data_IF_366085479150
#
_entry.id   IF_366085479150
#
_cell.length_a   1.000
_cell.length_b   1.000
_cell.length_c   1.000
_cell.angle_alpha   90.00
_cell.angle_beta   90.00
_cell.angle_gamma   90.00
#
_symmetry.space_group_name_H-M   'P 1'
#
loop_
_entity.id
_entity.type
_entity.pdbx_description
1 polymer ?
#
# COMPACT_ATOMS: atom_id res chain seq x y z
N UNK A 1 -36.25 -15.06 -26.47
CA UNK A 1 -34.90 -15.19 -26.74
C UNK A 1 -34.58 -13.61 -25.76
N UNK A 2 -34.30 -13.87 -24.73
CA UNK A 2 -33.41 -12.84 -23.72
C UNK A 2 -32.13 -12.44 -24.59
N UNK A 3 -32.13 -10.97 -25.14
CA UNK A 3 -30.69 -10.62 -25.62
C UNK A 3 -30.02 -10.22 -24.63
N UNK A 4 -28.87 -10.45 -24.57
CA UNK A 4 -27.82 -10.05 -23.34
C UNK A 4 -27.56 -8.83 -24.06
N UNK A 5 -27.43 -7.80 -22.80
CA UNK A 5 -27.27 -6.55 -22.03
C UNK A 5 -25.63 -6.55 -22.27
N UNK A 6 -24.96 -6.58 -23.41
CA UNK A 6 -23.57 -6.25 -23.24
C UNK A 6 -23.22 -5.28 -22.97
N UNK A 7 -22.50 -5.01 -21.53
CA UNK A 7 -21.81 -3.48 -21.15
C UNK A 7 -21.49 -3.55 -21.78
N UNK A 8 -21.04 -1.69 -22.91
CA UNK A 8 -20.39 -1.64 -24.16
C UNK A 8 -18.98 -1.13 -23.16
N UNK A 9 -18.62 -1.71 -22.22
CA UNK A 9 -17.34 -1.70 -21.91
C UNK A 9 -16.23 -2.51 -22.13
N UNK A 10 -16.78 -3.53 -22.18
CA UNK A 10 -16.17 -4.98 -22.75
C UNK A 10 -16.52 -5.33 -24.41
N UNK A 11 -15.71 -4.46 -25.22
CA UNK A 11 -14.99 -4.45 -26.36
C UNK A 11 -14.05 -6.05 -26.52
N UNK A 12 -14.36 -6.66 -27.21
CA UNK A 12 -13.14 -8.12 -27.40
C UNK A 12 -11.55 -7.01 -27.74
N UNK A 13 -11.50 -5.71 -28.01
CA UNK A 13 -10.22 -4.71 -27.72
C UNK A 13 -9.48 -4.77 -26.51
N UNK A 14 -9.65 -5.31 -25.87
CA UNK A 14 -9.64 -5.65 -24.26
C UNK A 14 -8.61 -6.65 -24.11
N UNK A 15 -8.96 -7.43 -24.76
CA UNK A 15 -8.91 -9.16 -24.61
C UNK A 15 -6.74 -9.55 -24.44
N UNK A 16 -6.25 -8.62 -25.56
CA UNK A 16 -4.83 -8.10 -25.93
C UNK A 16 -4.21 -6.79 -24.98
N UNK A 17 -4.60 -6.18 -24.94
CA UNK A 17 -3.71 -5.04 -23.96
C UNK A 17 -3.87 -5.12 -22.96
N UNK A 18 -2.72 -5.12 -22.46
CA UNK A 18 -2.07 -4.88 -20.77
C UNK A 18 -3.59 -3.73 -20.22
N UNK A 19 -4.12 -3.76 -18.97
CA UNK A 19 -4.96 -2.90 -18.64
C UNK A 19 -4.52 -1.85 -17.98
N UNK A 20 -4.51 -0.49 -18.66
CA UNK A 20 -4.15 0.48 -17.81
C UNK A 20 -3.90 0.66 -16.61
N UNK A 21 -2.51 0.39 -16.18
CA UNK A 21 -2.21 0.22 -14.40
C UNK A 21 -2.27 1.93 -13.83
N UNK A 22 -3.73 2.70 -13.78
CA UNK A 22 -3.81 4.10 -12.89
C UNK A 22 -2.95 3.49 -11.16
N UNK A 23 -1.90 4.02 -11.81
CA UNK A 23 -1.16 3.37 -10.60
C UNK A 23 -0.57 4.62 -9.87
N UNK A 24 -0.60 5.76 -10.66
CA UNK A 24 -0.65 6.80 -10.15
C UNK A 24 -1.70 8.09 -10.14
N UNK A 25 -2.00 8.62 -8.82
CA UNK A 25 -3.14 9.93 -8.78
C UNK A 25 -2.26 11.34 -8.39
N UNK A 26 -3.11 12.02 -8.25
CA UNK A 26 -2.87 13.68 -7.59
C UNK A 26 -2.90 13.62 -6.37
N UNK A 27 -3.48 12.58 -5.37
CA UNK A 27 -3.12 12.91 -4.34
C UNK A 27 -2.34 11.74 -3.72
N UNK A 28 -1.05 11.63 -4.86
CA UNK A 28 -0.14 10.32 -4.30
C UNK A 28 0.99 11.02 -3.22
N UNK A 29 1.32 10.40 -2.42
CA UNK A 29 2.27 11.36 -1.03
C UNK A 29 3.61 10.61 -1.72
N UNK A 30 4.43 11.09 -0.72
CA UNK A 30 6.05 10.65 -0.91
C UNK A 30 5.99 9.19 -0.21
N UNK A 31 5.24 8.42 0.62
CA UNK A 31 5.09 6.97 0.85
C UNK A 31 4.32 6.53 -0.40
N UNK A 32 3.51 6.81 -1.27
CA UNK A 32 2.64 6.04 -2.05
C UNK A 32 3.86 5.72 -3.17
N UNK A 33 4.68 7.02 -4.21
CA UNK A 33 5.54 6.56 -4.77
C UNK A 33 6.38 5.61 -5.02
N UNK A 34 6.92 5.30 -3.93
CA UNK A 34 8.24 4.60 -3.86
C UNK A 34 7.48 2.50 -4.64
N UNK A 35 6.16 2.63 -3.65
CA UNK A 35 5.74 1.14 -4.13
C UNK A 35 5.11 1.24 -5.49
N UNK A 36 4.27 2.46 -5.95
CA UNK A 36 3.86 2.45 -7.31
C UNK A 36 5.28 2.53 -8.46
N UNK A 37 6.02 2.83 -8.06
CA UNK A 37 7.18 2.52 -9.06
C UNK A 37 7.61 0.83 -8.96
N UNK A 38 7.52 0.34 -7.83
CA UNK A 38 7.96 -1.28 -7.87
C UNK A 38 6.98 -1.98 -8.76
N UNK A 39 5.61 -1.77 -8.42
CA UNK A 39 4.74 -2.05 -9.17
C UNK A 39 4.37 -1.66 -10.87
N UNK A 40 5.03 -1.02 -11.47
CA UNK A 40 4.97 -0.84 -12.44
C UNK A 40 6.31 -1.50 -12.98
N UNK A 41 7.39 -1.51 -12.23
CA UNK A 41 8.58 -2.18 -12.52
C UNK A 41 8.50 -3.77 -12.72
N UNK A 42 7.45 -4.52 -11.91
CA UNK A 42 7.08 -5.53 -12.09
C UNK A 42 6.13 -5.95 -13.23
N UNK A 43 5.49 -5.09 -13.40
CA UNK A 43 4.79 -5.35 -14.72
C UNK A 43 5.23 -5.37 -15.61
N UNK A 44 5.97 -4.12 -16.14
CA UNK A 44 6.80 -3.92 -17.36
C UNK A 44 8.01 -5.32 -17.29
N UNK A 45 8.48 -6.06 -16.37
CA UNK A 45 9.05 -7.10 -16.16
C UNK A 45 10.61 -6.66 -15.77
N UNK A 46 10.99 -5.27 -15.96
CA UNK A 46 12.39 -4.98 -14.99
C UNK A 46 12.52 -4.82 -13.67
N UNK A 47 11.26 -5.81 -13.38
CA UNK A 47 11.93 -6.37 -11.89
C UNK A 47 10.85 -8.02 -11.88
N UNK A 48 11.75 -8.77 -11.58
CA UNK A 48 11.36 -10.43 -10.92
C UNK A 48 10.52 -10.36 -10.01
N UNK A 49 9.15 -10.94 -10.07
CA UNK A 49 8.43 -11.03 -8.67
C UNK A 49 9.26 -11.53 -7.31
N UNK A 50 10.38 -12.11 -6.94
CA UNK A 50 11.24 -12.35 -6.24
C UNK A 50 11.74 -11.57 -5.83
N UNK A 51 12.95 -10.28 -6.40
CA UNK A 51 13.15 -9.01 -6.70
C UNK A 51 12.02 -8.37 -5.56
N UNK A 52 10.71 -8.34 -6.41
CA UNK A 52 9.67 -7.00 -5.66
C UNK A 52 9.06 -7.88 -4.33
N UNK A 53 9.57 -9.07 -3.42
CA UNK A 53 8.98 -9.06 -2.74
C UNK A 53 10.04 -9.18 -1.62
N UNK A 54 10.84 -9.41 -1.79
CA UNK A 54 12.15 -8.63 -1.08
C UNK A 54 12.31 -7.19 -0.55
N UNK A 55 12.24 -6.42 -1.70
CA UNK A 55 12.04 -5.01 -1.82
C UNK A 55 10.79 -4.56 -0.73
N UNK A 56 9.67 -5.41 -0.96
CA UNK A 56 8.58 -4.87 -0.46
C UNK A 56 9.07 -4.92 1.26
N UNK A 57 9.40 -6.79 1.45
CA UNK A 57 9.39 -6.70 2.81
C UNK A 57 10.21 -5.77 3.97
N UNK A 58 11.47 -5.53 2.95
CA UNK A 58 12.65 -4.59 3.55
C UNK A 58 12.14 -3.25 3.67
N UNK A 59 10.75 -2.65 2.96
CA UNK A 59 10.36 -1.46 3.10
C UNK A 59 9.07 -1.80 4.37
N UNK A 60 8.69 -2.25 4.33
CA UNK A 60 8.01 -3.03 5.47
C UNK A 60 9.17 -3.08 7.25
N UNK A 61 9.76 -3.59 6.46
CA UNK A 61 10.39 -3.57 7.96
C UNK A 61 10.84 -2.14 8.45
N UNK A 62 11.99 -1.49 7.36
CA UNK A 62 12.17 -0.36 7.51
C UNK A 62 11.07 0.73 8.41
N UNK A 63 9.57 1.02 7.82
CA UNK A 63 8.78 1.78 8.54
C UNK A 63 8.58 1.31 9.44
N UNK A 64 8.57 0.00 10.16
CA UNK A 64 8.19 -0.72 11.13
C UNK A 64 8.78 -0.54 11.98
N UNK A 65 10.32 -0.36 11.73
CA UNK A 65 11.55 -0.19 12.63
C UNK A 65 11.66 1.84 12.90
N UNK A 66 11.23 1.93 11.89
CA UNK A 66 10.75 3.83 12.26
C UNK A 66 9.96 4.09 13.04
N UNK A 67 8.76 3.61 13.01
CA UNK A 67 7.37 3.83 13.97
C UNK A 67 8.35 3.08 15.60
N UNK A 68 8.55 2.16 15.42
CA UNK A 68 8.94 1.52 17.04
C UNK A 68 9.77 2.41 17.38
N UNK A 69 11.04 2.68 16.69
CA UNK A 69 11.98 3.63 17.23
C UNK A 69 11.81 5.43 17.90
N UNK A 70 10.16 5.71 17.04
CA UNK A 70 9.84 7.10 17.50
C UNK A 70 8.92 6.41 19.39
N UNK A 71 8.39 5.32 18.73
CA UNK A 71 7.69 4.80 20.06
C UNK A 71 8.34 4.63 21.44
N UNK A 72 9.61 4.06 21.10
CA UNK A 72 10.53 3.97 22.19
C UNK A 72 11.33 5.44 22.87
N UNK A 73 11.42 6.21 21.51
CA UNK A 73 11.87 7.62 22.54
C UNK A 73 10.72 8.15 23.60
N UNK A 74 9.84 7.63 23.56
CA UNK A 74 8.55 8.27 24.15
C UNK A 74 8.84 8.11 25.59
N UNK A 75 8.42 9.21 26.50
CA UNK A 75 8.50 8.76 28.44
C UNK A 75 8.12 7.54 28.34
N UNK A 76 6.92 7.72 28.14
CA UNK A 76 5.60 6.09 28.03
C UNK A 76 5.59 5.08 26.65
N UNK A 77 6.07 4.41 26.49
CA UNK A 77 5.46 3.62 25.16
C UNK A 77 4.20 3.47 25.05
N UNK A 78 4.06 3.59 26.11
CA UNK A 78 2.48 2.90 25.83
C UNK A 78 0.93 3.82 26.40
N UNK A 79 1.97 4.72 26.62
CA UNK A 79 0.67 6.09 26.96
C UNK A 79 0.32 6.16 24.99
N UNK A 80 -1.05 6.80 24.56
CA UNK A 80 -1.83 7.28 23.64
C UNK A 80 -1.07 8.53 24.07
N UNK A 81 -1.16 9.80 23.39
CA UNK A 81 -1.01 11.05 22.95
C UNK A 81 -2.79 11.66 23.18
N UNK A 82 -2.72 12.85 23.61
CA UNK A 82 -4.10 13.41 24.15
C UNK A 82 -4.44 13.63 22.66
N UNK A 83 -3.67 13.86 21.88
CA UNK A 83 -4.09 14.21 20.27
C UNK A 83 -4.26 12.87 19.28
N UNK A 84 -3.36 11.78 19.56
CA UNK A 84 -3.98 10.35 19.10
C UNK A 84 -5.36 9.66 19.81
N UNK A 85 -5.63 10.39 21.17
CA UNK A 85 -7.06 9.84 21.52
C UNK A 85 -7.89 10.63 20.79
N UNK A 86 -7.91 11.50 20.32
CA UNK A 86 -8.78 12.48 19.79
C UNK A 86 -9.11 12.10 18.38
N UNK A 87 -7.87 11.43 17.52
CA UNK A 87 -8.29 10.86 15.91
C UNK A 87 -8.82 9.50 16.08
N UNK A 88 -8.83 8.90 18.23
CA UNK A 88 -9.14 7.51 18.16
C UNK A 88 -8.12 6.27 17.56
N UNK A 89 -6.86 7.13 17.38
CA UNK A 89 -6.26 5.57 17.95
C UNK A 89 -5.96 4.97 18.65
N UNK A 90 -5.47 3.39 18.45
CA UNK A 90 -5.57 2.36 19.30
C UNK A 90 -3.86 2.29 20.09
N UNK A 91 -3.69 1.60 20.90
CA UNK A 91 -2.49 0.93 21.17
C UNK A 91 -1.89 -0.05 19.90
N UNK A 92 -2.76 -0.69 19.50
CA UNK A 92 -2.66 -1.52 18.11
C UNK A 92 -2.04 -0.74 16.98
N UNK A 93 -2.24 0.35 17.04
CA UNK A 93 -2.03 1.30 15.92
C UNK A 93 -0.57 1.65 15.92
N UNK A 94 0.01 1.84 17.71
CA UNK A 94 1.22 2.76 17.68
C UNK A 94 2.28 1.37 17.81
N UNK A 95 1.82 0.21 18.33
CA UNK A 95 3.09 -0.52 18.29
C UNK A 95 3.06 -1.66 16.99
N UNK A 96 4.10 -2.32 16.49
CA UNK A 96 4.42 -3.06 15.38
C UNK A 96 3.75 -3.91 14.99
N UNK A 97 2.51 -4.07 14.05
CA UNK A 97 1.55 -5.03 13.62
C UNK A 97 1.60 -5.37 12.31
N UNK A 98 1.93 -6.40 11.95
CA UNK A 98 2.23 -6.65 10.58
C UNK A 98 1.14 -6.92 9.55
N UNK A 99 -0.38 -6.94 10.22
CA UNK A 99 -1.51 -6.59 9.30
C UNK A 99 -1.66 -5.16 8.87
N UNK A 100 -1.16 -4.47 9.98
CA UNK A 100 -1.51 -2.58 9.77
C UNK A 100 -0.31 -2.13 8.51
N UNK A 101 0.62 -3.04 8.62
CA UNK A 101 1.66 -2.56 7.09
C UNK A 101 2.00 -3.06 6.45
N UNK A 102 1.00 -4.43 6.25
CA UNK A 102 0.18 -4.96 4.67
C UNK A 102 -0.93 -3.99 3.94
N UNK A 103 -1.92 -4.10 4.98
CA UNK A 103 -3.09 -2.81 4.99
C UNK A 103 -2.34 -1.55 4.01
N UNK A 104 -1.49 -1.09 4.89
CA UNK A 104 -0.65 0.66 4.21
C UNK A 104 -0.62 0.00 2.91
N UNK A 105 0.34 -0.97 2.57
CA UNK A 105 0.45 -1.45 1.11
C UNK A 105 -0.93 -1.28 0.06
N UNK A 106 -1.67 -2.12 0.44
CA UNK A 106 -3.34 -2.08 0.04
C UNK A 106 -3.62 -0.82 -0.17
N UNK A 107 -3.66 -0.04 0.61
CA UNK A 107 -4.53 1.80 0.84
C UNK A 107 -3.21 2.45 -0.53
N UNK A 108 -1.94 1.97 -0.56
CA UNK A 108 -1.04 3.23 -1.31
C UNK A 108 -1.57 2.73 -2.79
N UNK A 109 -2.26 1.68 -2.94
CA UNK A 109 -2.77 0.77 -4.71
C UNK A 109 -4.11 1.24 -5.20
N UNK A 110 -4.78 1.61 -3.93
CA UNK A 110 -6.27 1.67 -4.30
C UNK A 110 -6.33 3.13 -4.45
#
# INVERSE_FOLDING_TARGET
>A
MPTLNVNPEYSDDFEHKPLPLKLYSEYDDEEDLPIKKRLEALVNGDMSPSQAAIDFDTTITEVTNRRQNEVMKRPDPQALTPEERAQGVNMYDLVPNPRLAIHTIFLSIA
#
